data_IF_691301110746
#
_entry.id   IF_691301110746
#
_cell.length_a   1.000
_cell.length_b   1.000
_cell.length_c   1.000
_cell.angle_alpha   90.00
_cell.angle_beta   90.00
_cell.angle_gamma   90.00
#
_symmetry.space_group_name_H-M   'P 1'
#
loop_
_entity.id
_entity.type
_entity.pdbx_description
1 polymer ?
#
# COMPACT_ATOMS: atom_id res chain seq x y z
N UNK A 1 -0.44 3.42 14.87
CA UNK A 1 0.52 2.80 13.92
C UNK A 1 0.42 3.57 12.56
N UNK A 2 1.36 3.67 11.61
CA UNK A 2 1.35 4.33 10.32
C UNK A 2 1.93 4.03 9.48
N UNK A 3 1.22 3.67 8.13
CA UNK A 3 1.92 3.02 6.88
C UNK A 3 2.20 4.22 5.91
N UNK A 4 3.77 4.44 4.98
CA UNK A 4 4.00 5.40 4.03
C UNK A 4 4.25 4.77 3.11
N UNK A 5 4.29 5.25 2.15
CA UNK A 5 4.67 4.71 0.61
C UNK A 5 5.02 6.11 0.06
N UNK A 6 6.44 5.88 0.00
CA UNK A 6 7.14 6.59 -0.90
C UNK A 6 7.21 6.47 -2.54
N UNK A 7 6.46 7.20 -3.74
CA UNK A 7 6.75 6.63 -5.02
C UNK A 7 8.20 7.26 -5.40
N UNK A 8 8.63 6.59 -6.40
CA UNK A 8 9.67 6.71 -7.09
C UNK A 8 9.34 7.85 -8.32
N UNK A 9 10.51 8.45 -8.45
CA UNK A 9 10.94 9.34 -9.83
C UNK A 9 10.23 9.10 -11.05
N UNK A 10 9.69 10.05 -11.97
CA UNK A 10 8.91 9.79 -12.68
C UNK A 10 7.29 9.36 -12.70
N UNK A 11 6.37 9.07 -14.21
CA UNK A 11 5.18 8.66 -13.80
C UNK A 11 4.98 7.61 -13.93
N UNK A 12 4.29 6.63 -13.72
CA UNK A 12 3.61 5.46 -13.74
C UNK A 12 3.27 4.84 -15.18
N UNK A 13 4.25 4.89 -15.74
CA UNK A 13 4.02 4.43 -17.23
C UNK A 13 3.17 3.17 -17.62
N UNK A 14 1.90 3.13 -18.85
CA UNK A 14 1.28 2.04 -18.96
C UNK A 14 -0.02 2.30 -19.07
N UNK A 15 -1.20 1.46 -18.27
CA UNK A 15 -2.53 1.38 -18.40
C UNK A 15 -2.85 1.82 -17.44
N UNK A 16 -2.22 1.90 -15.74
CA UNK A 16 -2.14 1.73 -14.67
C UNK A 16 -3.55 2.63 -14.44
N UNK A 17 -4.73 2.86 -13.78
CA UNK A 17 -5.47 3.50 -13.51
C UNK A 17 -5.59 3.95 -11.78
N UNK A 18 -5.45 3.06 -11.03
CA UNK A 18 -5.53 3.18 -9.86
C UNK A 18 -4.36 1.77 -9.04
N UNK A 19 -3.95 2.44 -7.85
CA UNK A 19 -3.14 1.42 -7.25
C UNK A 19 -4.17 1.20 -5.38
N UNK A 20 -4.49 -0.16 -4.70
CA UNK A 20 -5.00 0.08 -3.65
C UNK A 20 -3.99 -0.51 -2.89
N UNK A 21 -4.07 -0.68 -1.32
CA UNK A 21 -3.16 -1.59 -0.75
C UNK A 21 -4.07 -2.01 0.72
N UNK A 22 -4.28 -3.07 0.83
CA UNK A 22 -5.08 -3.66 2.21
C UNK A 22 -4.44 -5.07 2.17
N UNK A 23 -5.24 -5.20 3.25
CA UNK A 23 -5.07 -7.20 3.68
C UNK A 23 -5.84 -7.72 2.67
N UNK A 24 -4.65 -9.37 2.76
CA UNK A 24 -5.68 -10.08 2.23
C UNK A 24 -6.91 -10.97 3.28
N UNK A 25 -7.23 -10.32 4.38
CA UNK A 25 -8.07 -11.07 5.45
C UNK A 25 -9.23 -11.13 4.30
N UNK A 26 -10.24 -12.29 5.16
CA UNK A 26 -11.83 -12.66 4.46
C UNK A 26 -12.44 -11.06 4.25
N UNK A 27 -12.37 -10.42 5.68
CA UNK A 27 -12.64 -8.74 5.10
C UNK A 27 -11.53 -7.83 4.83
N UNK A 28 -10.94 -7.41 3.96
CA UNK A 28 -9.89 -6.59 3.50
C UNK A 28 -9.60 -5.32 4.65
N UNK A 29 -8.88 -5.59 5.65
CA UNK A 29 -8.53 -4.00 5.85
C UNK A 29 -7.95 -3.33 4.95
N UNK A 30 -8.84 -1.92 4.50
CA UNK A 30 -7.79 -0.98 3.57
C UNK A 30 -7.29 0.04 3.95
N UNK A 31 -6.23 0.10 3.48
CA UNK A 31 -4.82 1.41 4.28
C UNK A 31 -5.07 2.35 3.15
N UNK A 32 -4.66 1.88 1.93
CA UNK A 32 -4.71 2.79 1.19
C UNK A 32 -6.42 2.31 -0.03
N UNK A 33 -7.23 3.12 -0.30
CA UNK A 33 -8.43 2.73 -1.77
C UNK A 33 -7.95 2.97 -2.88
N UNK A 34 -8.52 2.12 -3.69
CA UNK A 34 -8.62 3.12 -5.53
C UNK A 34 -8.77 4.45 -5.47
N UNK A 35 -9.33 5.00 -4.96
CA UNK A 35 -9.57 6.42 -5.10
C UNK A 35 -8.50 7.27 -4.36
N UNK A 36 -8.18 7.29 -3.38
CA UNK A 36 -6.70 7.82 -2.69
C UNK A 36 -5.75 7.33 -3.60
N UNK A 37 -5.64 5.73 -4.06
CA UNK A 37 -4.36 6.04 -5.13
C UNK A 37 -4.44 6.19 -6.34
N UNK A 38 -5.38 6.43 -6.72
CA UNK A 38 -6.01 7.19 -8.15
C UNK A 38 -4.50 7.47 -8.77
N UNK A 39 -4.31 7.16 -10.14
CA UNK A 39 -3.18 7.53 -10.76
C UNK A 39 -2.98 8.94 -10.82
N UNK A 40 -4.03 9.80 -11.13
CA UNK A 40 -3.72 11.13 -10.59
C UNK A 40 -3.09 11.43 -9.89
N UNK A 41 -3.35 11.02 -8.53
CA UNK A 41 -2.98 11.53 -6.90
C UNK A 41 -1.22 10.61 -6.59
N UNK A 42 -1.02 9.75 -7.83
CA UNK A 42 0.68 8.85 -7.80
C UNK A 42 1.27 10.22 -8.55
N UNK A 43 1.95 11.49 -8.42
CA UNK A 43 2.46 12.34 -8.77
C UNK A 43 3.90 12.12 -8.46
N UNK A 44 4.73 12.41 -9.33
CA UNK A 44 6.25 12.37 -8.68
C UNK A 44 6.89 12.40 -7.50
N UNK A 45 7.40 11.65 -6.64
CA UNK A 45 8.06 11.95 -5.16
C UNK A 45 6.81 12.11 -4.29
N UNK A 46 5.31 11.69 -4.73
CA UNK A 46 4.37 12.18 -3.38
C UNK A 46 4.32 10.83 -2.84
N UNK A 47 4.40 11.04 -1.11
CA UNK A 47 3.95 10.48 0.25
C UNK A 47 2.25 10.14 0.07
N UNK A 48 2.26 8.90 -0.05
CA UNK A 48 0.76 8.65 0.22
C UNK A 48 1.06 7.67 1.89
N UNK A 49 0.40 8.84 2.39
CA UNK A 49 0.40 8.21 3.98
C UNK A 49 -1.25 7.45 4.49
N UNK A 50 -1.21 6.49 5.26
CA UNK A 50 -2.09 6.23 6.00
C UNK A 50 -1.53 6.32 7.65
N UNK A 51 -3.20 6.90 8.63
CA UNK A 51 -2.59 7.08 9.65
C UNK A 51 -3.85 6.11 10.71
N UNK A 52 -3.63 5.45 11.41
CA UNK A 52 -4.58 4.94 11.85
C UNK A 52 -4.35 3.49 12.38
N UNK A 53 -5.31 2.74 13.06
CA UNK A 53 -5.12 1.87 13.47
C UNK A 53 -5.47 0.48 13.15
N UNK A 54 -5.15 -0.58 12.36
CA UNK A 54 -5.80 -1.48 11.54
C UNK A 54 -5.33 -3.04 12.40
N UNK A 55 -6.31 -3.78 12.62
CA UNK A 55 -5.68 -5.26 13.45
C UNK A 55 -5.56 -6.18 12.34
N UNK A 56 -4.77 -6.90 12.22
CA UNK A 56 -4.00 -7.99 11.13
C UNK A 56 -4.41 -9.01 12.00
N UNK A 57 -4.43 -10.57 11.28
CA UNK A 57 -4.63 -11.75 11.83
C UNK A 57 -3.23 -11.76 11.45
N UNK A 58 -2.83 -12.80 12.04
CA UNK A 58 -1.66 -13.24 11.77
C UNK A 58 -1.92 -14.11 10.89
N UNK A 59 -0.64 -14.12 9.89
CA UNK A 59 -0.31 -14.82 8.57
C UNK A 59 -0.92 -14.11 7.52
N UNK A 60 -2.23 -13.17 7.88
CA UNK A 60 -2.34 -12.18 6.79
C UNK A 60 -1.28 -11.20 6.23
N UNK A 61 -1.14 -11.22 4.87
CA UNK A 61 -0.40 -10.58 4.10
C UNK A 61 -1.24 -8.58 4.14
N UNK A 62 -0.03 -7.99 3.72
CA UNK A 62 -0.37 -6.60 3.06
C UNK A 62 -0.44 -6.82 1.56
N UNK A 63 -1.46 -6.86 0.84
CA UNK A 63 -1.17 -6.56 -0.46
C UNK A 63 -1.62 -5.28 -1.39
N UNK A 64 -0.77 -5.20 -2.11
CA UNK A 64 -0.79 -4.10 -3.17
C UNK A 64 -1.49 -4.42 -4.50
N UNK A 65 -2.57 -3.53 -4.57
CA UNK A 65 -2.90 -4.07 -6.24
C UNK A 65 -3.17 -3.72 -6.89
N UNK A 66 -2.67 -3.22 -8.10
CA UNK A 66 -2.98 -2.89 -9.43
C UNK A 66 -4.11 -2.34 -10.19
N UNK A 67 -5.08 -1.66 -10.48
CA UNK A 67 -6.07 -1.63 -10.48
C UNK A 67 -6.79 -1.99 -12.61
N UNK A 68 -5.30 -2.07 -13.39
CA UNK A 68 -5.39 -2.08 -14.46
C UNK A 68 -4.06 -2.85 -15.10
N UNK A 69 -3.43 -3.11 -15.86
CA UNK A 69 -2.83 -4.11 -16.87
C UNK A 69 -1.45 -3.30 -16.15
N UNK A 70 -0.32 -3.98 -16.59
CA UNK A 70 0.97 -3.87 -16.27
C UNK A 70 1.61 -2.51 -16.35
N UNK A 71 2.29 -1.62 -15.72
CA UNK A 71 3.33 -0.78 -15.68
C UNK A 71 4.36 -1.11 -17.14
N UNK A 72 4.54 0.03 -17.97
CA UNK A 72 5.15 0.36 -18.97
C UNK A 72 6.97 -0.23 -19.11
N UNK A 73 6.96 0.70 -17.54
CA UNK A 73 8.20 0.11 -16.76
C UNK A 73 8.25 -0.37 -15.92
N UNK A 74 9.45 -1.19 -14.79
CA UNK A 74 9.43 -1.33 -13.95
C UNK A 74 9.20 0.03 -12.92
N UNK A 75 8.50 0.53 -11.99
CA UNK A 75 7.89 1.18 -10.91
C UNK A 75 7.73 0.97 -9.82
N UNK A 76 9.21 0.89 -9.09
CA UNK A 76 9.00 0.33 -7.42
C UNK A 76 8.82 1.20 -6.73
N UNK A 77 8.17 1.76 -5.44
CA UNK A 77 7.86 2.23 -4.51
C UNK A 77 8.27 1.66 -3.44
N UNK A 78 8.69 2.21 -2.33
CA UNK A 78 9.13 2.01 -1.11
C UNK A 78 8.22 2.11 -0.18
N UNK A 79 7.35 1.01 0.54
CA UNK A 79 6.64 0.82 1.95
C UNK A 79 7.52 0.47 3.25
N UNK A 80 6.94 1.53 3.76
CA UNK A 80 7.25 1.30 5.11
C UNK A 80 6.55 1.84 6.09
N UNK A 81 6.04 0.57 7.14
CA UNK A 81 5.16 0.31 7.71
C UNK A 81 5.83 -0.30 9.09
N UNK A 82 5.08 1.36 10.33
CA UNK A 82 5.25 1.57 12.00
C UNK A 82 4.14 0.16 12.37
N UNK A 83 4.59 -0.84 12.87
CA UNK A 83 3.86 -1.85 13.64
C UNK A 83 4.00 -1.92 15.19
N UNK A 84 2.95 -2.59 15.96
CA UNK A 84 3.11 -2.80 17.22
C UNK A 84 2.46 -4.36 17.24
N UNK A 85 3.76 -4.94 18.22
CA UNK A 85 3.36 -6.43 18.04
C UNK A 85 2.05 -6.13 19.34
N UNK A 86 0.85 -6.29 19.73
CA UNK A 86 -0.35 -6.57 20.34
C UNK A 86 0.36 -7.71 21.99
N UNK A 87 0.68 -8.34 21.70
CA UNK A 87 1.70 -9.61 22.69
C UNK A 87 2.85 -9.30 22.70
N UNK A 88 3.86 -9.66 23.98
CA UNK A 88 5.10 -9.72 23.91
C UNK A 88 5.72 -10.49 23.14
N UNK A 89 6.94 -10.24 22.69
CA UNK A 89 7.43 -11.35 21.13
C UNK A 89 6.85 -11.68 20.27
N UNK A 90 5.18 -10.91 19.79
CA UNK A 90 4.96 -11.27 18.74
C UNK A 90 5.86 -9.98 17.42
N UNK A 91 5.92 -11.15 16.44
CA UNK A 91 6.62 -10.31 15.12
C UNK A 91 5.49 -10.79 14.07
N UNK A 92 5.19 -9.64 13.22
CA UNK A 92 4.87 -9.61 11.80
C UNK A 92 5.46 -10.72 11.18
N UNK A 93 4.90 -11.96 10.77
CA UNK A 93 5.36 -13.29 9.99
C UNK A 93 5.36 -12.58 8.72
#
# INVERSE_FOLDING_TARGET
ESLNIKLPTGAPGGTITAISIQTDDATPGVIINAENGAVANLLTETDLGWTGTLYITVGTKIQLTIVTGPAGASYVCNVTAKCRAVVSGGYLA
#
